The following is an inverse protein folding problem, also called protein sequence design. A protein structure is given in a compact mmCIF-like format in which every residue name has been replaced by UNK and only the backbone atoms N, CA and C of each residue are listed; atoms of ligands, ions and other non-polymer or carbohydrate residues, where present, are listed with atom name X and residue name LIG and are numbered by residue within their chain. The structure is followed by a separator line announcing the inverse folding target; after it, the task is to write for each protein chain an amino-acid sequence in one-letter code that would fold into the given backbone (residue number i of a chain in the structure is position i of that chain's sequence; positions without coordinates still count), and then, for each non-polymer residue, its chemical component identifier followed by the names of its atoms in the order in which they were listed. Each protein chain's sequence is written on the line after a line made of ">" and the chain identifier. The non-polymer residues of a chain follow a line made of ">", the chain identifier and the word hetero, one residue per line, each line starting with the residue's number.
data_IF_859621068087
#
_entry.id   IF_859621068087
#
_cell.length_a   1.000
_cell.length_b   1.000
_cell.length_c   1.000
_cell.angle_alpha   90.00
_cell.angle_beta   90.00
_cell.angle_gamma   90.00
#
_symmetry.space_group_name_H-M   'P 1'
#
loop_
_entity.id
_entity.type
_entity.pdbx_description
1 polymer ?
#
# COMPACT_ATOMS: atom_id res chain seq x y z
N UNK A 1 -0.74 54.78 -13.20
CA UNK A 1 -1.77 55.24 -14.14
C UNK A 1 -2.77 56.02 -13.42
N UNK A 2 -2.93 56.86 -12.03
CA UNK A 2 -3.90 57.20 -11.16
C UNK A 2 -3.42 58.77 -11.69
N UNK A 3 -2.74 59.32 -12.11
CA UNK A 3 -2.35 60.97 -12.18
C UNK A 3 -2.93 61.42 -13.57
N UNK A 4 -2.90 60.15 -14.67
CA UNK A 4 -3.32 60.28 -15.82
C UNK A 4 -5.04 60.43 -16.24
N UNK A 5 -5.70 60.09 -15.09
CA UNK A 5 -7.12 59.85 -15.33
C UNK A 5 -7.78 61.16 -14.56
N UNK A 6 -6.84 61.55 -13.25
CA UNK A 6 -7.27 62.83 -12.66
C UNK A 6 -7.05 64.00 -13.73
N UNK A 7 -5.99 64.39 -14.14
CA UNK A 7 -5.65 65.26 -15.38
C UNK A 7 -7.02 65.58 -16.69
N UNK A 8 -7.42 64.61 -17.22
CA UNK A 8 -8.53 64.22 -17.87
C UNK A 8 -9.95 64.88 -17.39
N UNK A 9 -10.20 64.57 -15.88
CA UNK A 9 -11.56 65.32 -15.36
C UNK A 9 -11.16 66.26 -15.05
N UNK A 10 -9.95 67.13 -14.87
CA UNK A 10 -9.63 68.44 -14.37
C UNK A 10 -9.85 69.48 -16.01
N UNK A 11 -9.71 68.87 -17.44
CA UNK A 11 -9.73 69.68 -18.24
C UNK A 11 -11.22 70.75 -18.57
N UNK A 12 -12.33 69.88 -17.97
CA UNK A 12 -13.40 71.02 -18.44
C UNK A 12 -13.65 71.83 -17.50
N UNK A 13 -12.57 71.56 -16.10
CA UNK A 13 -12.63 73.18 -15.48
C UNK A 13 -11.89 73.92 -15.75
N UNK A 14 -10.75 73.84 -16.22
CA UNK A 14 -10.08 75.03 -17.30
C UNK A 14 -10.75 75.46 -18.52
N UNK A 15 -11.41 74.22 -18.99
CA UNK A 15 -12.07 75.08 -20.52
C UNK A 15 -13.69 75.96 -20.33
N UNK A 16 -13.70 75.91 -18.88
CA UNK A 16 -15.28 76.37 -18.71
C UNK A 16 -14.59 77.89 -18.14
N UNK A 17 -13.08 78.13 -16.99
CA UNK A 17 -12.64 79.07 -16.98
C UNK A 17 -12.00 79.89 -17.74
N UNK A 18 -11.31 79.79 -18.71
CA UNK A 18 -11.13 80.64 -19.88
C UNK A 18 -12.14 81.08 -20.88
N UNK A 19 -12.78 81.71 -20.56
CA UNK A 19 -14.01 82.88 -21.88
C UNK A 19 -13.67 84.31 -20.66
N UNK A 20 -12.56 84.66 -21.65
CA UNK A 20 -12.28 86.15 -21.60
C UNK A 20 -13.26 86.83 -22.65
N UNK A 21 -14.46 86.90 -22.88
CA UNK A 21 -15.29 87.81 -23.23
C UNK A 21 -16.94 88.06 -22.89
N UNK A 22 -16.67 89.62 -22.81
CA UNK A 22 -18.02 90.33 -22.17
C UNK A 22 -18.60 90.14 -21.11
N UNK A 23 -18.04 90.69 -20.28
CA UNK A 23 -19.40 92.01 -19.65
C UNK A 23 -20.36 91.67 -19.81
N UNK A 24 -21.20 90.65 -19.08
CA UNK A 24 -22.64 90.87 -18.62
C UNK A 24 -23.13 90.24 -17.14
N UNK A 25 -23.98 90.89 -16.59
CA UNK A 25 -24.00 90.43 -14.71
C UNK A 25 -25.37 89.15 -14.79
N UNK A 26 -25.22 88.19 -15.64
CA UNK A 26 -26.06 87.37 -15.61
C UNK A 26 -25.52 86.22 -16.37
N UNK A 27 -24.96 85.01 -15.84
CA UNK A 27 -24.65 83.97 -15.98
C UNK A 27 -24.26 83.21 -15.33
N UNK A 28 -23.89 83.21 -14.12
CA UNK A 28 -23.96 82.21 -12.86
C UNK A 28 -24.92 81.35 -12.96
N UNK A 29 -25.98 81.35 -13.01
CA UNK A 29 -27.30 80.74 -13.03
C UNK A 29 -26.98 79.73 -14.32
N UNK A 30 -26.91 79.80 -15.65
CA UNK A 30 -27.33 79.24 -16.71
C UNK A 30 -25.49 78.21 -16.69
N UNK A 31 -24.41 78.45 -16.35
CA UNK A 31 -23.65 77.83 -15.92
C UNK A 31 -23.14 76.76 -15.21
N UNK A 32 -24.61 77.02 -14.13
CA UNK A 32 -24.27 75.85 -13.14
C UNK A 32 -25.40 74.71 -13.57
N UNK A 33 -26.23 75.55 -14.53
CA UNK A 33 -27.59 74.39 -14.82
C UNK A 33 -26.79 73.60 -15.96
N UNK A 34 -25.80 74.17 -16.59
CA UNK A 34 -24.89 73.54 -17.95
C UNK A 34 -23.63 72.69 -16.94
N UNK A 35 -23.16 72.73 -15.44
CA UNK A 35 -22.74 72.17 -15.22
C UNK A 35 -23.15 70.91 -14.61
N UNK A 36 -24.19 70.80 -14.01
CA UNK A 36 -24.72 70.16 -13.68
C UNK A 36 -25.24 69.01 -14.67
N UNK A 37 -25.95 69.43 -15.72
CA UNK A 37 -26.24 68.61 -16.78
C UNK A 37 -24.88 67.93 -17.22
N UNK A 38 -23.88 68.23 -17.48
CA UNK A 38 -22.82 67.85 -17.87
C UNK A 38 -21.97 66.89 -16.49
N UNK A 39 -22.31 67.04 -15.19
CA UNK A 39 -22.21 66.27 -14.28
C UNK A 39 -22.93 64.95 -14.25
N UNK A 40 -24.41 65.77 -14.28
CA UNK A 40 -25.07 64.33 -14.99
C UNK A 40 -25.02 63.43 -15.42
N UNK A 41 -24.64 63.74 -16.83
CA UNK A 41 -24.15 63.00 -18.17
C UNK A 41 -22.67 61.90 -17.58
N UNK A 42 -22.04 62.56 -17.12
CA UNK A 42 -20.66 62.32 -16.47
C UNK A 42 -20.93 61.07 -15.64
N UNK A 43 -21.37 61.24 -14.76
CA UNK A 43 -21.67 60.44 -13.63
C UNK A 43 -22.45 59.06 -14.64
N UNK A 44 -23.51 59.39 -15.40
CA UNK A 44 -23.86 58.03 -16.23
C UNK A 44 -22.97 57.47 -16.66
N UNK A 45 -22.14 58.27 -17.44
CA UNK A 45 -21.13 57.44 -18.58
C UNK A 45 -20.01 56.34 -17.10
N UNK A 46 -19.47 56.98 -16.01
CA UNK A 46 -18.52 57.14 -15.51
C UNK A 46 -18.78 55.86 -14.42
N UNK A 47 -20.03 55.76 -13.43
CA UNK A 47 -20.49 54.86 -12.55
C UNK A 47 -21.10 53.96 -12.99
N UNK A 48 -21.39 52.89 -13.82
CA UNK A 48 -21.20 51.82 -14.52
C UNK A 48 -19.84 51.31 -14.30
N UNK A 49 -19.10 51.47 -14.94
CA UNK A 49 -17.88 50.78 -15.21
C UNK A 49 -17.30 50.98 -14.11
N UNK A 50 -16.81 52.24 -13.43
CA UNK A 50 -16.73 51.97 -11.73
C UNK A 50 -17.40 51.30 -10.95
N UNK A 51 -18.04 51.13 -10.67
CA UNK A 51 -19.14 50.12 -9.77
C UNK A 51 -18.39 48.57 -10.46
N UNK A 52 -18.47 48.46 -11.51
CA UNK A 52 -18.15 47.23 -11.97
C UNK A 52 -16.88 46.57 -11.63
N UNK A 53 -15.54 47.53 -12.03
CA UNK A 53 -14.05 47.28 -11.28
C UNK A 53 -14.05 47.18 -10.22
N UNK A 54 -15.20 47.99 -9.20
CA UNK A 54 -14.61 47.87 -7.41
C UNK A 54 -15.44 46.26 -7.39
N UNK A 55 -16.52 46.27 -7.96
CA UNK A 55 -17.35 44.66 -7.53
C UNK A 55 -16.47 43.45 -8.26
N UNK A 56 -15.70 43.38 -9.35
CA UNK A 56 -14.86 42.47 -9.94
C UNK A 56 -13.57 42.54 -8.82
N UNK A 57 -12.89 44.20 -8.78
CA UNK A 57 -11.81 43.20 -7.62
C UNK A 57 -12.17 42.75 -5.97
N UNK A 58 -13.44 43.16 -5.70
CA UNK A 58 -13.91 42.50 -4.49
C UNK A 58 -13.96 40.69 -4.45
N UNK A 59 -14.81 40.54 -5.69
CA UNK A 59 -15.16 39.47 -5.96
C UNK A 59 -13.62 38.60 -6.42
N UNK A 60 -12.72 39.07 -6.71
CA UNK A 60 -11.51 38.30 -7.28
C UNK A 60 -10.92 37.97 -5.96
N UNK A 61 -10.82 39.20 -5.23
CA UNK A 61 -10.47 38.86 -3.14
C UNK A 61 -10.93 38.02 -2.99
N UNK A 62 -12.18 37.71 -2.75
CA UNK A 62 -13.36 36.31 -2.17
C UNK A 62 -12.79 35.31 -3.01
N UNK A 63 -12.79 35.16 -4.24
CA UNK A 63 -12.56 33.81 -4.66
C UNK A 63 -11.05 33.37 -4.66
N UNK A 64 -10.10 34.21 -4.47
CA UNK A 64 -8.90 33.99 -3.63
C UNK A 64 -8.71 33.48 -2.68
N UNK A 65 -9.30 34.28 -2.01
CA UNK A 65 -9.24 34.21 -0.49
C UNK A 65 -10.16 32.60 -0.51
N UNK A 66 -11.70 32.17 -1.16
CA UNK A 66 -12.04 30.73 -0.66
C UNK A 66 -10.65 30.22 -1.20
N UNK A 67 -10.29 30.11 -2.30
CA UNK A 67 -9.46 29.29 -3.03
C UNK A 67 -8.35 28.79 -1.81
N UNK A 68 -7.61 29.81 -1.26
CA UNK A 68 -6.60 29.87 -0.19
C UNK A 68 -6.80 28.98 0.75
N UNK A 69 -8.34 29.15 1.23
CA UNK A 69 -9.02 28.55 2.34
C UNK A 69 -9.11 26.98 1.67
N UNK A 70 -9.61 26.54 0.49
CA UNK A 70 -9.86 25.34 0.33
C UNK A 70 -8.72 24.71 -0.12
N UNK A 71 -7.88 25.38 -0.10
CA UNK A 71 -6.73 24.56 -0.53
C UNK A 71 -5.33 24.03 0.99
N UNK A 72 -5.50 25.12 2.00
CA UNK A 72 -5.25 25.35 3.05
C UNK A 72 -6.18 23.60 3.59
N UNK A 73 -7.19 23.70 3.54
CA UNK A 73 -8.24 22.65 3.77
C UNK A 73 -8.21 21.13 3.45
N UNK A 74 -7.24 21.51 1.95
CA UNK A 74 -7.07 19.93 1.50
C UNK A 74 -5.60 19.43 1.93
N UNK A 75 -4.87 20.70 2.00
CA UNK A 75 -3.59 20.07 2.04
C UNK A 75 -3.78 19.63 3.70
N UNK A 76 -4.50 20.22 4.77
CA UNK A 76 -4.27 19.52 6.35
C UNK A 76 -5.32 18.07 6.34
N UNK A 77 -6.37 17.85 5.53
CA UNK A 77 -6.97 16.90 5.58
C UNK A 77 -6.03 15.73 4.88
N UNK A 78 -5.18 15.75 3.90
CA UNK A 78 -4.27 14.88 3.22
C UNK A 78 -3.23 14.83 4.11
N UNK A 79 -2.49 15.86 4.82
CA UNK A 79 -1.55 15.43 6.17
C UNK A 79 -2.31 14.61 7.17
N UNK A 80 -3.38 14.84 7.47
CA UNK A 80 -3.84 13.85 8.44
C UNK A 80 -4.37 12.17 8.35
N UNK A 81 -4.79 12.69 6.80
CA UNK A 81 -4.68 11.30 6.05
C UNK A 81 -3.19 10.50 5.77
N UNK A 82 -2.45 11.31 5.71
CA UNK A 82 -0.98 10.63 5.77
C UNK A 82 -0.53 10.26 6.88
N UNK A 83 -0.82 10.69 8.05
CA UNK A 83 -0.48 10.21 9.20
C UNK A 83 -1.06 9.74 9.60
N UNK A 84 -2.52 9.30 9.55
CA UNK A 84 -3.04 8.28 9.94
C UNK A 84 -3.17 6.66 9.17
N UNK A 85 -2.45 6.66 7.96
CA UNK A 85 -2.21 5.87 7.30
C UNK A 85 -0.68 5.46 8.04
N UNK A 86 0.00 6.29 8.11
CA UNK A 86 1.68 5.98 8.88
C UNK A 86 0.99 5.17 9.65
N UNK A 87 0.79 5.42 10.89
CA UNK A 87 0.18 5.27 11.87
C UNK A 87 -0.31 3.97 11.75
N UNK A 88 -1.46 3.40 11.06
CA UNK A 88 -1.71 2.27 10.53
C UNK A 88 -1.25 1.24 10.47
N UNK A 89 -0.29 1.58 9.11
CA UNK A 89 1.03 0.94 8.43
C UNK A 89 1.75 0.38 9.38
N UNK A 90 2.49 1.38 10.65
CA UNK A 90 3.03 0.80 11.89
C UNK A 90 2.45 -0.13 12.81
N UNK A 91 1.14 0.18 12.82
CA UNK A 91 0.27 -0.79 13.83
C UNK A 91 0.04 -2.15 13.14
N UNK A 92 0.17 -2.48 11.83
CA UNK A 92 -0.09 -3.70 10.65
C UNK A 92 1.33 -3.97 10.78
N UNK A 93 2.01 -3.60 10.96
CA UNK A 93 3.83 -3.78 10.55
C UNK A 93 4.08 -4.67 12.05
N UNK A 94 3.84 -3.70 13.20
CA UNK A 94 3.82 -4.76 14.44
C UNK A 94 3.23 -6.01 14.40
N UNK A 95 2.26 -6.07 14.20
CA UNK A 95 1.29 -6.94 14.10
C UNK A 95 1.30 -8.26 13.39
N UNK A 96 1.98 -8.84 11.91
CA UNK A 96 2.39 -8.77 11.42
C UNK A 96 4.12 -9.79 11.45
N UNK A 97 4.86 -8.80 12.21
CA UNK A 97 6.23 -9.25 12.41
C UNK A 97 5.66 -9.97 13.65
N UNK A 98 5.21 -9.72 14.92
CA UNK A 98 4.06 -10.63 16.03
C UNK A 98 3.65 -12.26 15.23
N UNK A 99 2.93 -11.99 14.85
CA UNK A 99 2.10 -13.29 13.58
C UNK A 99 3.54 -14.09 13.19
N UNK A 100 4.30 -13.40 12.14
CA UNK A 100 5.35 -14.16 11.91
C UNK A 100 6.02 -14.96 12.51
N UNK A 101 6.39 -14.18 13.64
CA UNK A 101 6.94 -14.84 15.17
C UNK A 101 6.61 -16.19 15.46
N UNK A 102 5.23 -15.76 15.87
CA UNK A 102 4.26 -17.26 16.49
C UNK A 102 4.41 -18.42 15.60
N UNK A 103 3.92 -18.18 13.97
CA UNK A 103 4.06 -18.54 12.79
C UNK A 103 5.53 -19.56 12.99
N UNK A 104 6.71 -19.19 12.69
CA UNK A 104 7.93 -19.34 13.45
C UNK A 104 8.09 -20.75 14.21
N UNK A 105 7.75 -19.86 15.12
CA UNK A 105 7.63 -21.02 16.83
C UNK A 105 6.84 -21.95 15.94
N UNK A 106 5.20 -22.04 15.71
CA UNK A 106 4.35 -23.13 15.37
C UNK A 106 5.55 -24.26 14.94
N UNK A 107 5.79 -23.59 13.39
CA UNK A 107 6.59 -24.48 12.34
C UNK A 107 7.60 -25.34 13.03
N UNK A 108 8.43 -24.51 13.58
CA UNK A 108 9.42 -25.37 14.39
C UNK A 108 8.57 -26.33 15.06
N UNK A 109 7.76 -26.02 15.95
CA UNK A 109 7.22 -27.09 16.59
C UNK A 109 6.92 -28.54 16.11
N UNK A 110 6.21 -28.19 14.65
CA UNK A 110 5.42 -29.20 14.19
C UNK A 110 6.62 -29.64 12.92
N UNK A 111 8.11 -29.64 12.98
CA UNK A 111 9.03 -29.93 12.02
C UNK A 111 9.55 -30.64 13.37
N UNK A 112 9.57 -30.40 14.36
CA UNK A 112 10.72 -31.52 15.13
C UNK A 112 9.50 -32.65 15.50
N UNK A 113 8.29 -32.25 15.69
CA UNK A 113 7.32 -33.64 15.89
C UNK A 113 7.26 -34.21 14.58
N UNK A 114 7.13 -33.85 13.83
CA UNK A 114 7.06 -34.74 12.52
C UNK A 114 8.57 -35.34 11.96
N UNK A 115 9.72 -34.77 12.13
CA UNK A 115 11.36 -34.91 12.65
C UNK A 115 11.14 -36.62 13.94
N UNK A 116 10.73 -36.23 14.69
CA UNK A 116 10.52 -36.98 15.52
C UNK A 116 9.76 -38.54 14.96
N UNK A 117 8.72 -38.48 14.70
CA UNK A 117 8.12 -39.46 14.27
C UNK A 117 8.46 -39.82 12.86
N UNK A 118 9.06 -39.18 12.01
CA UNK A 118 9.64 -40.11 11.02
C UNK A 118 10.99 -40.93 11.57
N UNK A 119 11.88 -40.28 12.46
CA UNK A 119 12.83 -41.39 13.15
C UNK A 119 12.45 -42.32 13.71
N UNK A 120 10.85 -42.31 14.72
CA UNK A 120 10.62 -43.54 15.30
C UNK A 120 10.33 -44.62 13.86
N UNK A 121 9.89 -43.89 13.19
CA UNK A 121 9.16 -44.89 11.81
C UNK A 121 10.66 -45.86 11.03
N UNK A 122 11.48 -44.56 11.02
CA UNK A 122 12.72 -44.90 10.51
C UNK A 122 13.45 -46.62 11.32
N UNK A 123 13.27 -46.04 12.68
CA UNK A 123 13.94 -46.74 13.52
C UNK A 123 13.17 -48.53 13.76
N UNK A 124 11.30 -48.48 13.52
CA UNK A 124 11.02 -49.34 13.59
C UNK A 124 11.18 -50.35 12.00
N UNK A 125 11.21 -49.55 10.96
CA UNK A 125 11.71 -50.35 9.59
C UNK A 125 13.29 -50.56 10.07
N UNK A 126 14.27 -49.93 10.49
CA UNK A 126 15.14 -50.90 9.93
C UNK A 126 15.33 -51.89 11.31
N UNK A 127 14.55 -52.01 12.15
CA UNK A 127 14.55 -52.94 13.05
C UNK A 127 14.03 -54.32 12.00
N UNK A 128 12.69 -54.12 11.77
CA UNK A 128 12.05 -54.86 10.85
C UNK A 128 13.33 -55.65 9.82
N UNK A 129 13.70 -54.72 9.02
CA UNK A 129 14.67 -55.25 7.97
C UNK A 129 15.56 -56.22 8.66
N UNK A 130 16.72 -55.67 9.32
CA UNK A 130 17.44 -56.27 10.39
C UNK A 130 17.17 -57.75 10.37
N UNK A 131 15.93 -57.81 11.53
CA UNK A 131 15.39 -59.14 11.88
C UNK A 131 14.93 -59.82 10.25
N UNK A 132 14.42 -59.53 9.27
CA UNK A 132 14.58 -60.15 7.98
C UNK A 132 15.42 -60.51 7.34
N UNK A 133 17.00 -59.66 7.50
CA UNK A 133 18.25 -59.98 6.91
C UNK A 133 19.18 -61.01 7.90
N UNK A 134 19.32 -61.30 9.38
CA UNK A 134 18.96 -62.25 9.97
C UNK A 134 18.33 -63.22 9.62
N UNK A 135 17.52 -63.76 9.32
CA UNK A 135 16.85 -64.84 9.28
C UNK A 135 17.20 -65.17 7.95
N UNK A 136 17.35 -64.65 7.01
CA UNK A 136 17.70 -64.88 5.53
C UNK A 136 19.67 -65.37 5.74
N UNK A 137 20.23 -64.62 6.70
CA UNK A 137 21.41 -64.99 6.31
C UNK A 137 21.25 -66.51 7.40
N UNK A 138 20.76 -66.37 8.28
CA UNK A 138 20.62 -68.09 9.24
C UNK A 138 20.34 -69.09 8.14
N UNK A 139 19.67 -68.59 7.19
CA UNK A 139 18.82 -69.68 6.34
C UNK A 139 19.68 -70.37 5.43
N UNK A 140 20.63 -69.22 4.34
CA UNK A 140 21.18 -69.34 3.96
C UNK A 140 23.14 -69.98 4.31
N UNK A 141 23.24 -69.71 5.75
CA UNK A 141 24.61 -70.31 6.03
C UNK A 141 23.94 -71.67 6.30
N UNK A 142 22.88 -72.06 7.16
CA UNK A 142 22.26 -73.33 7.64
C UNK A 142 22.29 -74.28 5.85
N UNK A 143 21.87 -73.59 4.76
CA UNK A 143 21.60 -74.44 3.56
C UNK A 143 23.30 -74.67 3.31
N UNK A 144 23.99 -74.04 3.33
CA UNK A 144 25.62 -73.85 3.03
C UNK A 144 26.41 -75.13 3.71
N UNK A 145 25.97 -74.77 5.30
CA UNK A 145 26.37 -75.68 5.93
C UNK A 145 26.28 -76.99 5.74
N UNK A 146 24.89 -77.24 5.81
CA UNK A 146 24.12 -78.72 5.18
C UNK A 146 24.97 -78.90 3.94
N UNK A 147 24.76 -78.21 3.13
CA UNK A 147 25.17 -78.86 1.75
C UNK A 147 26.91 -79.14 1.54
N UNK A 148 27.77 -78.43 2.67
CA UNK A 148 29.31 -78.31 2.80
C UNK A 148 29.15 -79.82 3.54
N UNK A 149 28.22 -80.56 4.81
CA UNK A 149 28.49 -81.50 5.18
C UNK A 149 27.65 -82.51 4.47
N UNK A 150 26.91 -83.05 3.43
CA UNK A 150 26.44 -83.56 2.67
C UNK A 150 27.56 -83.73 1.75
N UNK A 151 28.43 -82.58 1.40
CA UNK A 151 29.57 -82.99 0.27
C UNK A 151 30.77 -83.25 1.29
N UNK A 152 30.67 -83.13 2.01
CA UNK A 152 31.91 -83.71 2.57
C UNK A 152 32.38 -85.19 3.52
N UNK A 153 33.40 -85.75 2.46
CA UNK A 153 33.23 -87.37 3.19
C UNK A 153 33.22 -87.89 4.88
N UNK A 154 32.83 -86.91 5.56
CA UNK A 154 32.64 -87.73 6.65
C UNK A 154 31.35 -87.99 7.07
N UNK A 155 29.99 -87.72 6.10
CA UNK A 155 28.97 -88.20 6.32
C UNK A 155 28.57 -89.21 5.49
N UNK A 156 29.28 -90.38 5.01
CA UNK A 156 28.70 -92.03 4.89
C UNK A 156 27.43 -91.60 5.16
N UNK A 157 26.60 -91.12 5.33
CA UNK A 157 25.00 -91.42 5.74
C UNK A 157 24.74 -92.49 4.67
N UNK A 158 25.19 -93.97 4.96
CA UNK A 158 24.80 -95.36 4.23
C UNK A 158 23.21 -95.18 4.01
N UNK A 159 22.68 -94.94 2.88
CA UNK A 159 21.20 -94.47 2.38
C UNK A 159 20.27 -95.81 3.05
N UNK A 160 20.73 -96.56 3.15
CA UNK A 160 20.07 -98.12 3.17
C UNK A 160 19.48 -98.03 4.71
N UNK A 161 20.16 -97.20 5.64
CA UNK A 161 20.14 -97.13 7.04
C UNK A 161 18.94 -96.19 7.11
N UNK A 162 18.67 -94.83 7.05
CA UNK A 162 17.80 -93.77 6.84
C UNK A 162 16.69 -94.17 6.44
N UNK A 163 16.23 -95.33 4.91
CA UNK A 163 15.22 -95.61 4.41
C UNK A 163 14.56 -96.94 5.89
N UNK A 164 15.69 -97.72 6.51
CA UNK A 164 15.12 -98.67 7.20
C UNK A 164 14.48 -98.19 8.62
N UNK A 165 14.84 -96.99 9.18
CA UNK A 165 14.43 -96.21 10.02
C UNK A 165 13.18 -95.30 9.81
N UNK A 166 13.35 -94.81 8.47
CA UNK A 166 11.36 -94.59 8.22
C UNK A 166 10.49 -95.66 8.31
N UNK A 167 10.88 -96.51 7.42
CA UNK A 167 10.31 -97.94 7.27
C UNK A 167 9.64 -98.78 8.90
N UNK A 168 10.31 -98.56 9.87
CA UNK A 168 10.27 -98.58 10.98
C UNK A 168 9.38 -98.04 12.08
N UNK A 169 9.33 -97.02 11.78
CA UNK A 169 8.61 -96.30 12.56
C UNK A 169 6.91 -95.70 12.03
N UNK A 170 6.54 -96.48 10.86
CA UNK A 170 5.09 -96.49 9.88
C UNK A 170 4.76 -98.11 10.21
N UNK A 171 5.11 -98.79 11.27
CA UNK A 171 4.43 -99.98 11.48
C UNK A 171 4.39 -100.48 13.06
#
# INVERSE_FOLDING_TARGET
>A
MKLRYISLLLIPVFGFASSDAAQHDYDIVARTINFLIFAGILYYLIAEPVKKAYKGRINSIATRLEAIQDKLRESKSKKDEAIKAVEQAKENAKELIKTAKKEAELLVFKVEADTQNELAYLEKSYEEQKAFEERKIIKTVVSEVLDELFTSDALKVDQNEFVNLVLKKVS
#
